data_IF_129789934373
#
_entry.id   IF_129789934373
#
_cell.length_a   1.000
_cell.length_b   1.000
_cell.length_c   1.000
_cell.angle_alpha   90.00
_cell.angle_beta   90.00
_cell.angle_gamma   90.00
#
_symmetry.space_group_name_H-M   'P 1'
#
loop_
_entity.id
_entity.type
_entity.pdbx_description
1 polymer ?
#
# COMPACT_ATOMS: atom_id res chain seq x y z
N UNK A 1 1.51 -33.01 10.09
CA UNK A 1 1.15 -34.29 10.31
C UNK A 1 2.53 -34.77 11.06
N UNK A 2 3.11 -33.80 11.77
CA UNK A 2 4.64 -34.76 12.08
C UNK A 2 5.27 -33.87 13.53
N UNK A 3 4.45 -33.44 14.18
CA UNK A 3 4.90 -32.63 15.66
C UNK A 3 4.05 -32.98 17.05
N UNK A 4 3.22 -33.89 16.39
CA UNK A 4 2.49 -34.77 17.65
C UNK A 4 3.11 -36.09 18.12
N UNK A 5 4.03 -36.81 17.50
CA UNK A 5 4.45 -38.03 17.53
C UNK A 5 5.80 -38.19 18.68
N UNK A 6 6.39 -36.97 19.25
CA UNK A 6 7.81 -37.09 19.44
C UNK A 6 7.39 -36.98 21.39
N UNK A 7 6.12 -36.76 21.99
CA UNK A 7 5.85 -36.19 22.82
C UNK A 7 5.22 -37.34 23.88
N UNK A 8 4.37 -38.44 23.14
CA UNK A 8 4.27 -39.65 23.38
C UNK A 8 4.97 -40.72 24.18
N UNK A 9 6.42 -40.23 23.50
CA UNK A 9 7.38 -41.82 23.40
C UNK A 9 8.13 -41.42 25.35
N UNK A 10 8.10 -40.31 25.93
CA UNK A 10 8.88 -39.64 27.32
C UNK A 10 7.73 -40.17 28.39
N UNK A 11 6.45 -40.22 28.18
CA UNK A 11 5.64 -40.63 29.51
C UNK A 11 5.31 -41.85 29.94
N UNK A 12 5.95 -42.84 28.78
CA UNK A 12 5.60 -44.62 29.71
C UNK A 12 7.05 -44.76 30.09
N UNK A 13 7.91 -43.85 30.26
CA UNK A 13 9.21 -44.16 31.06
C UNK A 13 9.35 -44.34 32.39
N UNK A 14 8.49 -43.65 33.32
CA UNK A 14 8.42 -43.06 34.88
C UNK A 14 7.41 -43.71 35.21
N UNK A 15 6.29 -45.07 35.28
CA UNK A 15 5.79 -45.66 35.66
C UNK A 15 6.00 -46.58 37.24
N UNK A 16 6.46 -46.92 37.68
CA UNK A 16 7.58 -47.20 38.53
C UNK A 16 7.84 -46.42 39.80
N UNK A 17 7.26 -46.50 40.68
CA UNK A 17 7.32 -45.74 42.12
C UNK A 17 6.94 -44.34 41.86
N UNK A 18 5.16 -43.60 42.12
CA UNK A 18 4.66 -43.19 43.32
C UNK A 18 3.53 -43.12 43.48
N UNK A 19 2.81 -43.43 44.60
CA UNK A 19 1.86 -42.64 45.07
C UNK A 19 0.38 -42.27 44.24
N UNK A 20 -0.74 -43.31 45.13
CA UNK A 20 -2.35 -43.05 44.33
C UNK A 20 -2.73 -41.78 44.53
N UNK A 21 -2.22 -40.78 44.91
CA UNK A 21 -2.43 -39.39 45.24
C UNK A 21 -2.10 -38.54 43.73
N UNK A 22 -1.43 -38.80 42.56
CA UNK A 22 -0.98 -38.35 41.40
C UNK A 22 -2.14 -38.48 40.00
N UNK A 23 -2.39 -39.50 40.12
CA UNK A 23 -3.53 -39.85 39.48
C UNK A 23 -4.61 -39.24 39.68
N UNK A 24 -5.20 -38.83 40.66
CA UNK A 24 -6.46 -37.76 40.91
C UNK A 24 -6.72 -36.67 40.21
N UNK A 25 -5.06 -35.83 40.65
CA UNK A 25 -4.52 -34.83 40.16
C UNK A 25 -4.56 -34.67 38.53
N UNK A 26 -3.87 -35.70 37.93
CA UNK A 26 -3.61 -36.07 36.32
C UNK A 26 -5.75 -36.38 35.80
N UNK A 27 -6.34 -36.66 36.34
CA UNK A 27 -7.98 -36.88 35.85
C UNK A 27 -8.51 -35.72 36.02
N UNK A 28 -8.25 -34.41 37.17
CA UNK A 28 -8.57 -33.39 37.24
C UNK A 28 -8.30 -32.44 36.34
N UNK A 29 -7.32 -32.64 35.61
CA UNK A 29 -6.33 -31.82 34.21
C UNK A 29 -6.94 -32.22 33.07
N UNK A 30 -7.33 -33.53 32.93
CA UNK A 30 -7.75 -34.36 31.84
C UNK A 30 -9.43 -33.71 31.74
N UNK A 31 -10.19 -33.29 32.41
CA UNK A 31 -11.77 -32.66 32.78
C UNK A 31 -11.69 -31.30 32.14
N UNK A 32 -10.97 -30.68 32.27
CA UNK A 32 -10.66 -28.93 32.21
C UNK A 32 -10.36 -28.81 30.79
N UNK A 33 -9.75 -30.05 29.75
CA UNK A 33 -9.84 -29.60 28.30
C UNK A 33 -10.76 -30.05 27.57
N UNK A 34 -12.28 -29.40 28.16
CA UNK A 34 -13.27 -29.46 27.22
C UNK A 34 -12.71 -28.18 26.00
N UNK A 35 -12.68 -28.74 24.87
CA UNK A 35 -12.29 -27.48 23.72
C UNK A 35 -13.42 -26.81 23.52
N UNK A 36 -13.76 -26.04 24.29
CA UNK A 36 -14.36 -25.11 23.91
C UNK A 36 -13.89 -24.72 22.56
N UNK A 37 -15.59 -24.99 21.62
CA UNK A 37 -15.47 -25.23 19.86
C UNK A 37 -15.46 -23.27 20.20
N UNK A 38 -14.45 -22.56 19.72
CA UNK A 38 -14.20 -21.21 19.26
C UNK A 38 -15.39 -20.58 18.54
N UNK A 39 -16.20 -20.43 18.89
CA UNK A 39 -17.60 -19.81 18.09
C UNK A 39 -16.57 -18.49 17.57
N UNK A 40 -16.84 -18.20 16.05
CA UNK A 40 -16.83 -17.15 14.90
C UNK A 40 -17.37 -16.29 16.20
N UNK A 41 -16.41 -14.87 15.81
CA UNK A 41 -17.27 -13.83 16.42
C UNK A 41 -18.34 -13.21 15.77
N UNK A 42 -19.89 -13.33 16.36
CA UNK A 42 -20.10 -12.48 15.76
C UNK A 42 -20.48 -10.92 15.44
N UNK A 43 -19.35 -10.28 16.04
CA UNK A 43 -19.38 -8.52 15.21
C UNK A 43 -18.63 -8.61 14.56
N UNK A 44 -18.28 -9.54 13.84
CA UNK A 44 -16.72 -9.48 12.25
C UNK A 44 -18.22 -9.52 11.71
N UNK A 45 -17.76 -8.38 10.33
CA UNK A 45 -18.38 -8.16 9.38
C UNK A 45 -18.37 -9.26 8.42
N UNK A 46 -17.29 -10.63 8.29
CA UNK A 46 -16.76 -11.34 7.34
C UNK A 46 -17.76 -12.49 7.95
N UNK A 47 -18.32 -12.57 9.24
CA UNK A 47 -19.01 -13.59 9.37
C UNK A 47 -20.68 -13.71 8.61
N UNK A 48 -21.10 -14.98 8.40
CA UNK A 48 -22.36 -15.10 7.43
C UNK A 48 -22.85 -16.32 7.83
N UNK A 49 -24.04 -16.70 8.14
CA UNK A 49 -25.05 -16.77 8.46
C UNK A 49 -26.12 -18.30 7.59
N UNK A 50 -25.53 -19.11 7.72
CA UNK A 50 -26.21 -20.38 6.84
C UNK A 50 -27.46 -21.22 7.42
N UNK A 51 -28.58 -21.21 6.95
CA UNK A 51 -29.63 -22.58 7.11
C UNK A 51 -29.25 -23.66 7.06
N UNK A 52 -28.92 -24.49 8.21
CA UNK A 52 -28.63 -25.69 7.75
C UNK A 52 -30.25 -26.37 8.50
N UNK A 53 -30.26 -27.70 7.85
CA UNK A 53 -31.31 -28.91 8.06
C UNK A 53 -30.73 -29.86 8.95
N UNK A 54 -31.67 -29.97 10.21
CA UNK A 54 -31.66 -31.38 10.67
C UNK A 54 -32.74 -32.20 11.12
N UNK A 55 -32.60 -33.71 11.13
CA UNK A 55 -33.77 -34.05 11.22
C UNK A 55 -34.01 -34.26 13.36
N UNK A 56 -35.40 -34.05 13.08
CA UNK A 56 -35.41 -34.25 14.54
C UNK A 56 -36.86 -35.28 14.81
N UNK A 57 -36.73 -36.30 15.80
CA UNK A 57 -37.58 -37.15 16.09
C UNK A 57 -38.97 -36.83 16.87
N UNK A 58 -39.88 -36.18 16.00
CA UNK A 58 -41.72 -35.60 17.23
C UNK A 58 -42.23 -36.86 17.10
N UNK A 59 -43.11 -36.41 18.42
CA UNK A 59 -44.27 -37.41 18.72
C UNK A 59 -45.13 -36.50 17.97
N UNK A 60 -45.90 -37.60 16.94
CA UNK A 60 -46.98 -37.48 16.06
C UNK A 60 -48.06 -37.99 16.34
N UNK A 61 -49.28 -37.38 16.74
CA UNK A 61 -50.83 -37.95 16.85
C UNK A 61 -51.17 -37.63 15.50
N UNK A 62 -51.63 -39.63 15.47
CA UNK A 62 -52.66 -39.57 14.22
C UNK A 62 -53.74 -40.66 14.92
N UNK A 63 -54.79 -40.40 13.88
CA UNK A 63 -56.12 -41.36 13.72
C UNK A 63 -55.83 -42.89 13.91
N UNK A 64 -55.78 -43.66 14.71
CA UNK A 64 -55.75 -45.23 14.79
C UNK A 64 -57.55 -45.77 14.72
N UNK A 65 -57.65 -46.72 13.31
CA UNK A 65 -58.72 -47.00 13.33
C UNK A 65 -59.16 -48.52 14.74
N UNK A 66 -60.07 -49.07 15.48
CA UNK A 66 -60.62 -49.72 15.92
C UNK A 66 -62.10 -49.77 15.79
N UNK A 67 -62.20 -51.31 15.98
CA UNK A 67 -63.76 -51.83 15.35
C UNK A 67 -64.19 -51.51 16.72
N UNK A 68 -65.56 -50.93 16.62
CA UNK A 68 -66.99 -50.62 17.80
C UNK A 68 -67.95 -51.00 17.65
N UNK A 69 -68.08 -52.30 18.24
CA UNK A 69 -68.79 -53.19 17.80
C UNK A 69 -70.06 -52.65 19.19
N UNK A 70 -71.78 -52.59 18.35
CA UNK A 70 -72.67 -51.71 18.88
C UNK A 70 -73.90 -52.88 18.68
N UNK A 71 -75.11 -52.68 19.81
CA UNK A 71 -75.85 -53.68 19.63
C UNK A 71 -77.29 -52.65 18.97
N UNK A 72 -77.63 -53.38 17.96
CA UNK A 72 -79.07 -52.86 17.26
C UNK A 72 -80.10 -53.35 17.44
N UNK A 73 -81.42 -53.42 17.56
CA UNK A 73 -82.67 -54.08 17.63
C UNK A 73 -82.66 -54.42 16.14
N UNK A 74 -82.97 -55.93 15.78
CA UNK A 74 -83.00 -56.22 14.54
C UNK A 74 -85.07 -56.18 14.10
N UNK A 75 -85.40 -56.82 13.03
CA UNK A 75 -86.58 -56.92 12.18
C UNK A 75 -87.08 -57.99 12.69
N UNK A 76 -86.41 -59.37 12.50
CA UNK A 76 -87.19 -60.24 12.80
C UNK A 76 -87.69 -60.98 14.30
N UNK A 77 -88.82 -61.45 14.28
CA UNK A 77 -89.31 -61.20 15.44
C UNK A 77 -88.91 -63.10 16.18
N UNK A 78 -88.52 -63.84 15.48
CA UNK A 78 -88.21 -65.01 15.97
C UNK A 78 -86.73 -65.30 17.14
N UNK A 79 -86.25 -64.60 17.19
CA UNK A 79 -85.31 -64.57 17.81
C UNK A 79 -84.53 -63.13 18.98
N UNK A 80 -84.27 -63.41 20.37
CA UNK A 80 -84.50 -62.87 21.27
C UNK A 80 -83.37 -61.65 21.06
N UNK A 81 -82.48 -61.53 20.15
CA UNK A 81 -81.05 -61.02 19.81
C UNK A 81 -80.95 -59.45 19.23
N UNK A 82 -79.71 -59.05 19.53
CA UNK A 82 -79.23 -57.72 19.67
C UNK A 82 -78.26 -57.88 18.66
N UNK A 83 -78.16 -57.80 17.21
CA UNK A 83 -77.77 -57.22 16.26
C UNK A 83 -76.48 -56.77 16.59
N UNK A 84 -75.44 -57.32 16.32
CA UNK A 84 -73.75 -56.89 16.32
C UNK A 84 -73.46 -55.89 14.94
N UNK A 85 -73.68 -54.89 15.05
CA UNK A 85 -73.23 -53.73 14.26
C UNK A 85 -71.86 -53.58 14.28
N UNK A 86 -70.95 -53.59 13.19
CA UNK A 86 -69.51 -53.12 13.31
C UNK A 86 -69.37 -51.84 12.92
N UNK A 87 -68.31 -50.49 13.62
CA UNK A 87 -68.68 -49.54 12.60
C UNK A 87 -66.68 -48.85 13.19
N UNK A 88 -66.21 -48.50 12.51
CA UNK A 88 -64.65 -48.30 12.21
C UNK A 88 -64.85 -47.08 12.88
N UNK A 89 -64.47 -46.42 14.00
CA UNK A 89 -64.33 -45.85 14.85
C UNK A 89 -63.12 -45.63 14.94
N UNK A 90 -62.48 -44.46 15.62
CA UNK A 90 -61.10 -43.73 15.53
C UNK A 90 -60.33 -43.36 17.12
N UNK A 91 -59.31 -43.50 17.55
CA UNK A 91 -58.69 -43.38 18.38
C UNK A 91 -57.64 -42.56 18.04
N UNK A 92 -57.07 -41.25 19.03
CA UNK A 92 -55.95 -41.06 19.31
C UNK A 92 -54.50 -41.61 19.85
N UNK A 93 -53.74 -42.05 18.35
CA UNK A 93 -52.90 -42.74 19.34
C UNK A 93 -51.29 -41.83 18.67
N UNK A 94 -50.24 -42.18 18.97
CA UNK A 94 -49.05 -41.37 19.12
C UNK A 94 -48.24 -42.44 18.14
N UNK A 95 -47.22 -41.87 17.85
CA UNK A 95 -45.94 -42.32 16.85
C UNK A 95 -44.78 -41.77 16.85
N UNK A 96 -43.81 -42.08 16.44
CA UNK A 96 -42.64 -41.36 16.43
C UNK A 96 -42.71 -40.66 14.63
N UNK A 97 -42.61 -39.50 14.32
CA UNK A 97 -42.40 -39.11 12.90
C UNK A 97 -40.63 -38.68 13.09
N UNK A 98 -40.22 -38.37 11.74
CA UNK A 98 -39.26 -37.18 11.34
C UNK A 98 -39.68 -36.21 10.92
N UNK A 99 -38.95 -35.18 11.68
CA UNK A 99 -39.54 -33.42 11.16
C UNK A 99 -38.08 -33.36 11.26
N UNK A 100 -38.19 -32.95 9.73
CA UNK A 100 -37.14 -31.79 8.88
C UNK A 100 -37.19 -29.81 9.94
N UNK A 101 -35.78 -29.92 10.82
CA UNK A 101 -36.06 -28.43 11.58
C UNK A 101 -34.72 -27.89 10.52
N UNK A 102 -34.56 -26.58 10.94
CA UNK A 102 -33.57 -25.38 10.52
C UNK A 102 -33.42 -24.86 11.44
N UNK A 103 -31.70 -24.80 11.72
CA UNK A 103 -31.40 -24.19 12.31
C UNK A 103 -29.82 -22.93 12.09
N UNK A 104 -29.73 -22.22 12.61
CA UNK A 104 -28.81 -20.55 11.67
C UNK A 104 -27.84 -21.52 12.30
N UNK A 105 -26.70 -21.41 11.17
CA UNK A 105 -24.69 -21.81 11.53
C UNK A 105 -24.35 -20.52 11.15
N UNK A 106 -23.37 -20.18 11.96
CA UNK A 106 -22.17 -19.19 11.82
C UNK A 106 -21.25 -19.74 10.79
N UNK A 107 -20.89 -19.02 9.93
CA UNK A 107 -19.90 -19.11 8.77
C UNK A 107 -18.40 -18.35 8.55
N UNK A 108 -17.37 -18.27 7.64
CA UNK A 108 -16.92 -17.02 7.34
C UNK A 108 -17.44 -17.10 5.70
N UNK A 109 -17.80 -16.11 5.83
CA UNK A 109 -18.50 -15.38 3.82
C UNK A 109 -17.47 -15.99 2.76
N UNK A 110 -18.28 -15.96 1.87
CA UNK A 110 -17.23 -16.32 0.76
C UNK A 110 -15.87 -15.98 0.34
N UNK A 111 -14.81 -16.67 0.06
CA UNK A 111 -13.41 -16.22 -0.17
C UNK A 111 -12.75 -15.38 1.10
N UNK A 112 -13.74 -15.74 2.09
CA UNK A 112 -12.78 -15.71 3.62
C UNK A 112 -12.52 -17.17 4.10
N UNK A 113 -11.37 -17.66 4.84
CA UNK A 113 -11.11 -18.81 6.11
C UNK A 113 -11.21 -18.84 6.97
N UNK A 114 -11.84 -19.62 8.14
CA UNK A 114 -11.69 -19.46 9.66
C UNK A 114 -10.28 -19.30 10.24
N UNK A 115 -9.56 -18.52 10.86
CA UNK A 115 -8.32 -18.60 11.20
C UNK A 115 -8.52 -18.47 13.07
N UNK A 116 -9.17 -19.23 13.67
CA UNK A 116 -9.19 -19.34 15.01
C UNK A 116 -10.61 -18.56 15.58
N UNK A 117 -10.78 -17.59 15.63
CA UNK A 117 -12.44 -17.18 15.86
C UNK A 117 -12.46 -16.03 15.07
N UNK A 118 -11.83 -15.46 13.75
CA UNK A 118 -11.20 -14.56 12.63
C UNK A 118 -11.51 -14.95 11.31
N UNK A 119 -12.33 -14.44 10.56
CA UNK A 119 -12.68 -14.34 9.40
C UNK A 119 -11.53 -13.71 8.45
N UNK A 120 -10.36 -14.49 8.08
CA UNK A 120 -8.92 -14.16 7.34
C UNK A 120 -9.26 -13.97 5.45
N UNK A 121 -9.32 -12.86 5.49
CA UNK A 121 -9.81 -13.39 3.19
C UNK A 121 -8.81 -14.01 2.91
N UNK A 122 -9.11 -15.01 1.90
CA UNK A 122 -7.89 -15.47 0.98
C UNK A 122 -7.75 -14.83 -0.41
N UNK A 123 -6.72 -14.51 -0.86
CA UNK A 123 -6.10 -13.96 -2.06
C UNK A 123 -5.40 -15.10 -2.63
N UNK A 124 -5.60 -15.88 -4.30
CA UNK A 124 -5.42 -16.43 -4.94
C UNK A 124 -3.84 -16.52 -5.12
N UNK A 125 -3.64 -15.06 -5.54
CA UNK A 125 -2.16 -14.79 -5.17
C UNK A 125 -1.69 -14.22 -4.04
N UNK A 126 -0.26 -14.46 -3.59
CA UNK A 126 -0.01 -13.77 -2.35
C UNK A 126 0.62 -12.50 -2.78
N UNK A 127 -0.03 -11.48 -1.80
CA UNK A 127 0.20 -10.18 -1.57
C UNK A 127 1.93 -9.64 -1.39
N UNK A 128 3.11 -10.06 -2.51
CA UNK A 128 3.96 -9.77 -2.24
C UNK A 128 4.43 -8.30 -1.30
N UNK A 129 4.01 -7.29 -1.41
CA UNK A 129 4.44 -6.15 -0.78
C UNK A 129 3.15 -5.91 -0.07
N UNK A 130 2.34 -6.27 0.81
CA UNK A 130 1.44 -5.93 1.14
C UNK A 130 0.68 -7.14 2.06
N UNK A 131 -0.17 -6.97 1.85
CA UNK A 131 -1.64 -7.93 2.78
C UNK A 131 -3.02 -7.54 2.22
N UNK A 132 -3.38 -9.38 2.43
CA UNK A 132 -4.83 -9.04 1.70
C UNK A 132 -5.73 -8.78 2.83
N UNK A 133 -6.83 -7.75 2.30
CA UNK A 133 -7.67 -7.07 2.80
C UNK A 133 -9.28 -7.47 2.71
N UNK A 134 -9.40 -8.20 1.15
CA UNK A 134 -10.24 -9.04 1.12
C UNK A 134 -10.13 -9.48 0.03
N UNK A 135 -11.28 -10.83 -0.31
CA UNK A 135 -11.05 -11.68 -1.66
C UNK A 135 -10.02 -11.17 -2.45
N UNK A 136 -9.14 -11.66 -2.74
CA UNK A 136 -8.67 -11.85 -4.39
C UNK A 136 -8.15 -10.13 -4.31
N UNK A 137 -8.06 -9.13 -3.18
CA UNK A 137 -7.70 -8.01 -3.16
C UNK A 137 -6.43 -7.32 -1.78
N UNK A 138 -5.23 -7.26 -2.20
CA UNK A 138 -4.33 -7.06 -2.14
C UNK A 138 -4.38 -5.23 -1.25
N UNK A 139 -3.91 -4.97 -0.53
CA UNK A 139 -3.56 -3.71 -0.27
C UNK A 139 -2.09 -3.12 0.04
N UNK A 140 -1.67 -2.92 -0.89
CA UNK A 140 -0.58 -2.36 -1.00
C UNK A 140 0.61 -1.33 -0.61
N UNK A 141 1.49 -2.06 -0.03
CA UNK A 141 3.00 -0.92 0.88
C UNK A 141 3.22 0.16 -0.25
N UNK A 142 3.34 1.30 0.49
CA UNK A 142 3.82 2.46 -0.69
C UNK A 142 5.63 2.11 -1.44
N UNK A 143 4.92 2.95 -2.43
CA UNK A 143 6.21 1.94 -3.42
C UNK A 143 5.75 1.36 -4.56
N UNK A 144 4.92 0.18 -4.23
CA UNK A 144 4.14 -0.85 -5.05
C UNK A 144 3.06 -0.68 -5.24
N UNK A 145 2.86 -1.27 -6.53
CA UNK A 145 1.27 -1.95 -7.26
C UNK A 145 1.17 -2.96 -7.81
N UNK A 146 0.12 -2.99 -8.97
CA UNK A 146 -0.11 -4.34 -9.20
C UNK A 146 -1.13 -4.57 -8.51
N UNK A 147 -2.05 -6.17 -9.02
CA UNK A 147 -2.64 -6.55 -8.58
C UNK A 147 -2.57 -7.31 -7.22
N UNK A 148 -1.18 -8.09 -7.15
CA UNK A 148 -0.09 -8.91 -6.27
C UNK A 148 0.57 -8.04 -5.27
N UNK A 149 1.19 -6.62 -5.35
CA UNK A 149 1.72 -5.59 -5.19
C UNK A 149 3.11 -5.90 -5.50
N UNK A 150 3.59 -6.63 -6.62
CA UNK A 150 4.73 -6.96 -6.66
C UNK A 150 5.11 -6.11 -7.67
N UNK A 151 4.67 -5.51 -8.48
CA UNK A 151 5.99 -4.40 -9.66
C UNK A 151 5.99 -2.71 -8.51
N UNK A 152 7.15 -2.43 -8.51
CA UNK A 152 7.24 -1.13 -8.02
C UNK A 152 7.15 -0.44 -9.17
N UNK A 153 6.72 0.98 -8.38
CA UNK A 153 5.71 2.17 -9.14
C UNK A 153 7.00 2.74 -10.14
N UNK A 154 6.20 3.17 -11.16
CA UNK A 154 6.78 3.69 -12.25
C UNK A 154 7.71 5.45 -11.65
N UNK A 155 8.42 6.34 -12.47
CA UNK A 155 9.03 7.17 -12.29
C UNK A 155 8.13 8.55 -11.52
N UNK A 156 6.81 8.37 -12.14
CA UNK A 156 5.92 9.49 -12.13
C UNK A 156 4.92 8.89 -11.22
N UNK A 157 5.05 7.82 -11.02
CA UNK A 157 4.23 7.09 -9.39
C UNK A 157 4.52 7.74 -8.51
N UNK A 158 3.40 7.33 -7.34
CA UNK A 158 3.83 7.09 -6.06
C UNK A 158 3.14 6.93 -4.81
N UNK A 159 3.01 5.76 -3.71
CA UNK A 159 1.86 5.69 -2.40
C UNK A 159 1.68 4.44 -2.74
N UNK A 160 0.75 3.94 -2.17
CA UNK A 160 0.03 2.50 -2.39
C UNK A 160 -0.55 2.47 -3.69
N UNK A 161 -0.74 1.23 -4.46
CA UNK A 161 -0.88 0.75 -5.44
C UNK A 161 -0.66 1.66 -6.54
N UNK A 162 0.75 2.61 -6.59
CA UNK A 162 1.18 3.59 -7.12
C UNK A 162 -0.06 4.61 -8.02
N UNK A 163 -0.64 5.21 -6.95
CA UNK A 163 -2.49 5.66 -7.10
C UNK A 163 -2.18 7.02 -7.76
N UNK A 164 -0.88 7.89 -7.00
CA UNK A 164 -0.83 9.32 -6.77
C UNK A 164 0.01 9.59 -7.83
N UNK A 165 -0.17 10.59 -8.94
CA UNK A 165 0.77 11.27 -10.30
C UNK A 165 2.11 11.81 -9.07
N UNK A 166 3.13 12.11 -9.65
CA UNK A 166 4.19 12.47 -9.21
C UNK A 166 3.92 13.92 -9.78
N UNK A 167 4.45 15.29 -9.21
CA UNK A 167 4.12 16.99 -9.03
C UNK A 167 5.57 17.25 -9.34
N UNK A 168 6.57 16.79 -9.38
CA UNK A 168 7.87 17.32 -9.79
C UNK A 168 8.01 18.30 -11.04
N UNK A 169 8.65 19.02 -11.42
CA UNK A 169 9.25 20.16 -12.48
C UNK A 169 10.63 19.72 -13.03
N UNK A 170 10.87 20.30 -14.16
CA UNK A 170 12.00 20.33 -14.33
C UNK A 170 12.67 19.23 -14.77
N UNK A 171 12.15 17.72 -15.29
CA UNK A 171 12.54 16.15 -15.20
C UNK A 171 13.21 15.83 -14.16
N UNK A 172 12.70 16.71 -12.58
CA UNK A 172 13.08 15.86 -11.44
C UNK A 172 12.50 14.71 -11.43
N UNK A 173 13.00 13.62 -10.28
CA UNK A 173 12.21 12.62 -10.05
C UNK A 173 11.46 12.35 -8.91
N UNK A 174 10.40 11.83 -8.45
CA UNK A 174 9.95 11.57 -7.40
C UNK A 174 10.41 10.22 -6.63
N UNK A 175 10.13 10.60 -5.68
CA UNK A 175 10.50 9.42 -4.12
C UNK A 175 9.11 8.52 -4.73
N UNK A 176 9.03 7.03 -4.49
CA UNK A 176 8.34 6.20 -5.33
C UNK A 176 7.35 5.99 -3.33
N UNK A 177 7.62 6.01 -2.92
CA UNK A 177 7.26 5.96 -1.44
C UNK A 177 6.37 7.42 -1.02
N UNK A 178 6.95 7.91 -0.58
CA UNK A 178 6.42 9.47 -0.46
C UNK A 178 6.25 10.16 -1.44
N UNK A 179 6.33 10.97 -2.65
CA UNK A 179 6.35 11.14 -3.82
C UNK A 179 7.39 13.04 -3.74
N UNK A 180 8.03 12.55 -2.70
CA UNK A 180 9.03 14.07 -2.31
C UNK A 180 9.84 14.01 -3.72
N UNK A 181 10.25 15.08 -4.46
CA UNK A 181 10.97 15.28 -5.20
C UNK A 181 12.37 15.38 -5.00
N UNK A 182 13.19 14.99 -6.18
CA UNK A 182 14.61 14.66 -6.05
C UNK A 182 14.85 15.74 -7.15
N UNK A 183 15.36 16.99 -7.02
CA UNK A 183 15.61 17.62 -7.86
C UNK A 183 16.85 17.70 -8.72
N UNK A 184 16.98 18.33 -10.24
CA UNK A 184 18.27 18.14 -10.98
C UNK A 184 19.16 19.16 -10.58
N UNK A 185 20.51 19.08 -11.13
CA UNK A 185 21.08 20.35 -10.56
C UNK A 185 20.56 21.64 -11.00
N UNK A 186 21.20 22.83 -10.44
CA UNK A 186 20.05 23.86 -10.44
C UNK A 186 18.85 24.85 -10.22
N UNK A 187 18.38 23.27 -9.72
CA UNK A 187 16.84 23.60 -9.55
C UNK A 187 16.57 23.56 -7.56
N UNK A 188 15.65 23.70 -7.37
CA UNK A 188 15.03 24.20 -5.70
C UNK A 188 13.71 24.16 -5.58
N UNK A 189 13.06 23.86 -4.39
CA UNK A 189 11.55 24.11 -3.98
C UNK A 189 11.25 22.59 -4.25
N UNK A 190 9.64 22.65 -3.47
CA UNK A 190 9.45 21.10 -3.04
C UNK A 190 8.79 20.43 -4.14
N UNK A 191 8.79 21.24 -5.29
CA UNK A 191 8.13 20.42 -7.01
C UNK A 191 9.78 20.70 -7.86
N UNK A 192 10.46 21.27 -7.03
CA UNK A 192 11.60 21.79 -8.17
C UNK A 192 11.54 22.81 -9.22
N UNK A 193 10.97 23.58 -8.76
CA UNK A 193 10.50 24.82 -9.40
C UNK A 193 11.28 25.86 -9.86
N UNK A 194 11.88 25.89 -8.53
CA UNK A 194 12.63 27.27 -8.92
C UNK A 194 14.09 27.02 -9.07
N UNK A 195 14.56 27.71 -9.75
CA UNK A 195 16.14 28.00 -10.05
C UNK A 195 16.98 28.23 -8.86
N UNK A 196 17.89 27.69 -8.99
CA UNK A 196 18.94 28.05 -8.05
C UNK A 196 19.07 29.54 -7.72
N UNK A 197 19.12 30.40 -6.60
CA UNK A 197 19.22 31.78 -6.20
C UNK A 197 20.85 32.48 -6.86
N UNK A 198 20.63 33.11 -7.35
CA UNK A 198 21.84 34.19 -8.07
C UNK A 198 23.02 33.87 -6.91
N UNK A 199 23.92 33.25 -7.82
CA UNK A 199 25.42 33.09 -6.93
C UNK A 199 25.20 31.50 -6.53
N UNK A 200 24.38 30.47 -6.39
CA UNK A 200 24.61 29.40 -6.03
C UNK A 200 24.05 28.46 -7.44
N UNK A 201 24.94 26.99 -7.59
CA UNK A 201 24.55 26.02 -8.52
C UNK A 201 24.36 24.68 -7.99
N UNK A 202 23.98 23.98 -9.24
CA UNK A 202 24.65 22.16 -8.57
C UNK A 202 23.60 21.62 -7.75
N UNK A 203 23.64 20.65 -7.30
CA UNK A 203 22.79 19.91 -6.27
C UNK A 203 21.99 20.44 -5.30
N UNK A 204 20.92 20.97 -5.17
CA UNK A 204 20.02 21.58 -4.35
C UNK A 204 20.73 23.03 -3.97
N UNK A 205 21.41 23.63 -4.58
CA UNK A 205 21.50 24.85 -4.63
C UNK A 205 22.65 25.02 -3.49
N UNK A 206 23.58 24.21 -3.85
CA UNK A 206 24.69 23.73 -2.29
C UNK A 206 26.04 24.62 -2.73
N UNK A 207 26.57 24.90 -4.09
CA UNK A 207 27.54 24.91 -4.36
C UNK A 207 27.72 26.98 -4.35
N UNK A 208 28.58 27.14 -3.87
CA UNK A 208 28.52 28.86 -4.41
C UNK A 208 29.52 28.94 -5.70
N UNK A 209 29.03 30.14 -6.34
CA UNK A 209 29.59 30.25 -7.78
C UNK A 209 31.10 31.21 -7.47
N UNK A 210 31.94 31.15 -8.40
CA UNK A 210 33.70 31.44 -7.83
C UNK A 210 34.09 32.72 -9.05
N UNK A 211 32.71 33.15 -9.42
CA UNK A 211 33.08 34.07 -10.26
C UNK A 211 33.29 35.89 -9.77
N UNK A 212 34.05 36.17 -10.79
CA UNK A 212 34.61 37.55 -9.97
C UNK A 212 34.08 38.84 -11.13
N UNK A 213 34.35 39.74 -10.43
CA UNK A 213 34.01 41.23 -11.06
C UNK A 213 32.59 41.44 -11.36
N UNK A 214 31.65 41.06 -10.37
CA UNK A 214 30.05 41.25 -10.37
C UNK A 214 29.68 40.54 -12.07
N UNK A 215 30.16 39.51 -12.26
CA UNK A 215 29.77 37.89 -12.81
C UNK A 215 28.99 36.96 -12.20
N UNK A 216 27.99 36.99 -13.01
CA UNK A 216 26.65 35.72 -12.54
C UNK A 216 27.47 34.48 -12.85
N UNK A 217 26.29 33.69 -12.54
CA UNK A 217 26.56 32.15 -13.16
C UNK A 217 25.42 31.51 -13.76
N UNK A 218 25.44 30.22 -14.04
CA UNK A 218 24.74 29.46 -14.63
C UNK A 218 24.03 28.14 -13.92
N UNK A 219 22.91 28.24 -13.26
CA UNK A 219 22.33 27.42 -12.19
C UNK A 219 22.31 26.13 -12.21
N UNK A 220 22.37 25.61 -13.49
CA UNK A 220 22.74 24.21 -13.44
C UNK A 220 24.52 23.67 -13.41
N UNK A 221 24.99 24.60 -14.39
CA UNK A 221 26.65 23.84 -14.50
C UNK A 221 27.74 25.11 -13.71
N UNK A 222 26.79 25.76 -13.20
CA UNK A 222 28.32 26.82 -12.48
C UNK A 222 29.09 27.77 -13.59
N UNK A 223 29.02 27.57 -14.83
CA UNK A 223 29.99 28.35 -15.63
C UNK A 223 29.45 29.71 -15.67
N UNK A 224 30.19 30.94 -15.17
CA UNK A 224 30.69 32.01 -15.06
C UNK A 224 30.18 32.50 -16.35
N UNK A 225 28.87 33.62 -16.20
CA UNK A 225 28.91 34.62 -17.66
C UNK A 225 29.40 35.93 -16.66
N UNK A 226 30.38 36.40 -17.97
CA UNK A 226 31.25 37.46 -17.59
C UNK A 226 30.25 38.80 -18.10
N UNK A 227 30.35 39.87 -16.60
CA UNK A 227 30.00 41.23 -17.20
C UNK A 227 30.96 42.14 -17.74
N UNK A 228 30.54 42.94 -18.82
CA UNK A 228 30.74 43.66 -19.70
C UNK A 228 32.54 44.11 -19.41
N UNK A 229 33.27 43.90 -20.16
CA UNK A 229 34.74 44.20 -20.35
C UNK A 229 35.60 43.43 -19.02
N UNK A 230 35.03 42.01 -18.92
CA UNK A 230 35.67 41.00 -18.58
C UNK A 230 35.44 39.50 -19.22
N UNK A 231 36.86 38.68 -19.27
CA UNK A 231 36.66 37.38 -19.45
C UNK A 231 37.58 36.62 -18.96
N UNK A 232 37.34 35.48 -18.74
CA UNK A 232 37.11 34.44 -18.05
C UNK A 232 38.50 33.72 -18.78
N UNK A 233 39.77 33.90 -18.37
CA UNK A 233 41.13 32.64 -18.55
C UNK A 233 40.25 31.58 -18.11
N UNK A 234 40.04 30.06 -19.03
CA UNK A 234 40.06 28.58 -18.92
C UNK A 234 40.98 27.88 -17.67
N UNK A 235 40.03 28.19 -16.51
CA UNK A 235 40.72 27.72 -15.32
C UNK A 235 40.52 26.13 -15.45
N UNK A 236 41.13 25.59 -16.23
CA UNK A 236 41.44 23.96 -16.14
C UNK A 236 41.92 23.56 -14.88
N UNK A 237 40.56 23.69 -13.40
CA UNK A 237 40.33 22.58 -12.45
C UNK A 237 39.51 21.41 -12.68
N UNK A 238 39.27 20.44 -12.38
CA UNK A 238 39.13 18.90 -12.63
C UNK A 238 37.51 18.99 -12.67
N UNK A 239 36.45 20.42 -12.37
CA UNK A 239 34.73 20.25 -12.24
C UNK A 239 34.69 21.57 -12.53
N UNK A 240 35.38 22.86 -13.27
CA UNK A 240 34.66 23.96 -13.82
C UNK A 240 34.97 24.41 -14.81
N UNK A 241 33.70 24.12 -16.04
CA UNK A 241 33.59 24.44 -17.57
C UNK A 241 33.27 26.27 -16.91
N UNK A 242 34.28 27.16 -17.28
CA UNK A 242 33.82 28.76 -17.40
C UNK A 242 35.11 29.00 -16.93
N UNK A 243 35.57 30.12 -17.33
CA UNK A 243 36.63 31.04 -16.61
C UNK A 243 36.15 32.16 -15.61
N UNK A 244 36.33 32.33 -14.23
CA UNK A 244 35.97 33.01 -13.28
C UNK A 244 35.68 34.74 -13.62
N UNK A 245 35.94 35.21 -14.71
CA UNK A 245 35.96 36.58 -15.04
C UNK A 245 37.01 37.43 -14.45
N UNK A 246 38.02 36.91 -14.35
CA UNK A 246 38.89 37.74 -13.44
C UNK A 246 39.84 38.34 -13.99
N UNK A 247 39.69 38.69 -15.71
CA UNK A 247 40.62 39.13 -16.52
C UNK A 247 39.67 40.02 -17.53
N UNK A 248 40.31 41.61 -17.94
CA UNK A 248 39.56 41.95 -18.17
C UNK A 248 40.50 41.91 -19.83
N UNK A 249 38.91 42.49 -20.99
CA UNK A 249 39.00 42.48 -22.08
C UNK A 249 40.57 42.61 -22.66
N UNK A 250 40.80 41.75 -23.56
CA UNK A 250 41.99 41.72 -24.55
C UNK A 250 42.28 43.54 -24.87
N UNK A 251 43.50 43.87 -25.09
CA UNK A 251 43.58 45.43 -25.54
C UNK A 251 43.29 45.19 -27.17
N UNK A 252 42.09 46.35 -27.11
CA UNK A 252 41.67 46.40 -28.56
C UNK A 252 39.56 45.89 -28.54
N UNK A 253 39.74 45.29 -27.35
CA UNK A 253 38.18 45.15 -27.37
C UNK A 253 37.73 45.37 -25.97
N UNK A 254 36.30 45.54 -26.11
CA UNK A 254 35.56 45.57 -25.05
C UNK A 254 34.12 45.19 -25.01
N UNK A 255 33.19 45.47 -24.21
CA UNK A 255 31.83 45.55 -24.05
C UNK A 255 31.36 43.90 -23.71
N UNK A 256 30.18 42.99 -23.52
CA UNK A 256 30.01 41.99 -23.49
C UNK A 256 30.90 41.01 -24.06
N UNK A 257 31.41 40.03 -23.48
CA UNK A 257 32.32 39.02 -24.20
C UNK A 257 33.40 39.12 -24.60
N UNK A 258 33.52 40.23 -24.74
CA UNK A 258 34.59 41.51 -25.45
C UNK A 258 34.94 41.03 -26.80
N UNK A 259 34.03 40.86 -27.73
CA UNK A 259 33.63 40.93 -28.60
C UNK A 259 32.94 41.99 -29.60
N UNK A 260 33.17 43.42 -28.70
CA UNK A 260 33.20 44.55 -29.27
C UNK A 260 34.65 45.06 -29.74
N UNK A 261 34.88 45.52 -31.05
CA UNK A 261 35.87 46.10 -31.61
C UNK A 261 36.20 47.39 -30.15
N UNK A 262 37.63 47.99 -30.35
CA UNK A 262 37.47 49.52 -29.74
C UNK A 262 37.66 50.07 -31.21
N UNK A 263 37.05 51.58 -30.73
CA UNK A 263 36.90 52.49 -32.74
C UNK A 263 38.22 53.35 -31.98
N UNK A 264 39.47 53.09 -31.31
CA UNK A 264 40.58 53.95 -31.46
C UNK A 264 41.37 54.37 -32.03
N UNK A 265 41.82 55.07 -32.38
CA UNK A 265 42.88 55.30 -33.58
C UNK A 265 44.32 55.83 -32.85
N UNK A 266 45.71 56.30 -33.51
CA UNK A 266 46.64 57.20 -33.09
C UNK A 266 47.33 56.50 -31.87
N UNK A 267 47.02 55.37 -31.22
CA UNK A 267 47.90 54.70 -29.80
C UNK A 267 46.69 55.29 -28.84
N UNK A 268 45.62 55.45 -28.98
CA UNK A 268 45.19 55.58 -28.12
C UNK A 268 44.12 55.12 -27.12
N UNK A 269 44.18 54.87 -25.77
CA UNK A 269 44.20 53.62 -25.39
C UNK A 269 42.20 53.85 -24.61
N UNK A 270 41.68 52.48 -24.91
CA UNK A 270 40.63 51.99 -25.08
C UNK A 270 40.06 51.62 -23.26
N UNK A 271 38.82 52.19 -22.98
CA UNK A 271 38.17 51.66 -21.85
C UNK A 271 37.41 50.33 -22.18
N UNK A 272 38.00 49.12 -21.19
CA UNK A 272 37.74 48.08 -21.41
C UNK A 272 36.10 47.42 -21.57
N UNK A 273 35.22 48.02 -20.30
CA UNK A 273 33.88 48.46 -20.28
C UNK A 273 32.96 48.77 -21.18
N UNK A 274 33.82 50.44 -21.94
CA UNK A 274 32.80 51.18 -22.32
C UNK A 274 33.19 51.43 -23.70
N UNK A 275 34.62 51.31 -23.87
CA UNK A 275 35.18 51.18 -25.09
C UNK A 275 35.56 52.59 -25.37
N UNK A 276 35.57 53.26 -24.82
CA UNK A 276 35.85 54.96 -24.73
C UNK A 276 36.93 55.14 -24.44
N UNK A 277 37.45 56.27 -25.55
CA UNK A 277 38.79 56.40 -25.95
C UNK A 277 39.50 57.39 -25.17
N UNK A 278 40.68 57.15 -24.45
CA UNK A 278 41.78 58.03 -23.62
C UNK A 278 42.59 59.04 -24.75
N UNK A 279 43.14 59.99 -24.99
CA UNK A 279 43.60 60.29 -25.55
C UNK A 279 45.26 60.50 -25.14
N UNK A 280 46.34 59.76 -25.78
CA UNK A 280 47.87 60.70 -25.43
C UNK A 280 47.98 61.81 -25.47
N UNK A 281 49.08 62.55 -24.74
CA UNK A 281 48.91 63.94 -24.27
C UNK A 281 49.21 64.73 -26.23
N UNK A 282 48.77 65.93 -25.88
CA UNK A 282 48.66 66.34 -27.76
C UNK A 282 47.46 66.07 -28.45
N UNK A 283 46.65 64.90 -28.30
CA UNK A 283 45.16 64.97 -28.74
C UNK A 283 44.00 65.34 -28.64
N UNK A 284 43.25 65.58 -28.90
CA UNK A 284 41.51 66.05 -28.67
C UNK A 284 40.99 64.77 -28.61
N UNK A 285 39.45 64.48 -27.94
CA UNK A 285 38.67 63.81 -28.22
C UNK A 285 38.29 63.11 -29.31
N UNK A 286 38.08 63.91 -30.07
CA UNK A 286 37.31 64.30 -31.64
C UNK A 286 37.94 63.48 -33.10
N UNK A 287 39.51 63.19 -32.55
CA UNK A 287 40.52 62.91 -33.34
C UNK A 287 40.92 61.83 -33.62
N UNK A 288 40.50 60.58 -32.35
CA UNK A 288 41.00 59.18 -32.04
C UNK A 288 39.69 58.21 -31.96
N UNK A 289 38.26 59.16 -32.14
CA UNK A 289 37.07 57.75 -32.63
C UNK A 289 37.16 57.58 -34.16
N UNK A 290 36.43 56.63 -34.29
CA UNK A 290 35.95 56.63 -35.55
C UNK A 290 34.44 56.75 -36.19
#
# INVERSE_FOLDING_TARGET
MSFLRTFLLFYFLSERRMGSLFGCLAWLLILSFTTSALSLNPDDPNVCSHWESYAVTVQESYAHPFDQIYYTRCTDILNWFKCTRHRISYKTAYRRGVRTMYRRRSQCCPGYFESGDLCVPLCTEECVHGRCVSPDTCQCEPGWGGLDCSSGCESDYWGPHCSNRCQCRNAAKCNPITGACVCTDGYQGWRCEDPCENGYYGKGCQLPCQCLNGATCDHETGECICAPGYTGALVLTLNMCGGSCGERCPSGSHGPQCEQRCPCQNGGTCHHITGDCSCPAGWTSDKVKV
#
